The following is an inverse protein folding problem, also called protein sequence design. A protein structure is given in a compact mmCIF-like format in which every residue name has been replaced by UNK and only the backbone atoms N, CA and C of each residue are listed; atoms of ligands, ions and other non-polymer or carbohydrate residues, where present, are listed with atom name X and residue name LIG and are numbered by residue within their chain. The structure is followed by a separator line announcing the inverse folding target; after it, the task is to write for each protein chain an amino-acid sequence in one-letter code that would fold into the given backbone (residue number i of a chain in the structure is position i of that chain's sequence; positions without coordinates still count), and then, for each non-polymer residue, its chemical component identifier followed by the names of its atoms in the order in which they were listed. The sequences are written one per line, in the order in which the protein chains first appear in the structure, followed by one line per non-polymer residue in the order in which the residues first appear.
data_IF_021454595713
#
_entry.id   IF_021454595713
#
_cell.length_a   1.000
_cell.length_b   1.000
_cell.length_c   1.000
_cell.angle_alpha   90.00
_cell.angle_beta   90.00
_cell.angle_gamma   90.00
#
_symmetry.space_group_name_H-M   'P 1'
#
loop_
_entity.id
_entity.type
_entity.pdbx_description
1 polymer ?
#
# COMPACT_ATOMS: atom_id res chain seq x y z
N UNK A 1 -26.92 36.92 46.25
CA UNK A 1 -27.39 38.25 46.12
C UNK A 1 -26.66 39.26 47.03
N UNK A 2 -25.46 39.79 45.63
CA UNK A 2 -25.89 41.51 46.06
C UNK A 2 -24.79 41.82 46.75
N UNK A 3 -23.46 42.28 46.02
CA UNK A 3 -23.69 43.48 45.12
C UNK A 3 -23.33 45.15 46.31
N UNK A 4 -21.90 45.69 46.19
CA UNK A 4 -21.79 47.37 46.17
C UNK A 4 -20.24 47.27 45.89
N UNK A 5 -19.79 48.04 44.96
CA UNK A 5 -20.22 49.23 43.80
C UNK A 5 -19.46 50.57 44.98
N UNK A 6 -18.21 50.97 44.21
CA UNK A 6 -18.30 52.20 43.61
C UNK A 6 -16.71 52.69 43.31
N UNK A 7 -17.07 53.27 42.10
CA UNK A 7 -15.87 54.12 41.18
C UNK A 7 -14.73 55.20 41.98
N UNK A 8 -14.12 55.37 41.44
CA UNK A 8 -12.93 56.58 41.26
C UNK A 8 -12.33 56.84 39.92
N UNK A 9 -12.89 57.48 38.86
CA UNK A 9 -12.86 58.23 38.01
C UNK A 9 -11.48 59.02 38.06
N UNK A 10 -10.81 59.19 36.58
CA UNK A 10 -9.58 59.90 36.36
C UNK A 10 -9.18 59.82 35.41
N UNK A 11 -9.55 60.36 34.02
CA UNK A 11 -9.47 60.81 32.72
C UNK A 11 -8.24 61.41 32.20
N UNK A 12 -7.72 60.93 31.19
CA UNK A 12 -7.44 61.02 30.12
C UNK A 12 -6.41 62.63 29.82
N UNK A 13 -5.44 62.46 29.08
CA UNK A 13 -4.89 63.63 28.40
C UNK A 13 -4.37 62.72 27.24
N UNK A 14 -4.75 63.73 25.95
CA UNK A 14 -4.32 62.90 24.84
C UNK A 14 -3.72 64.24 23.85
N UNK A 15 -2.50 63.71 23.70
CA UNK A 15 -1.84 64.04 21.99
C UNK A 15 -1.04 63.29 21.23
N UNK A 16 -2.08 63.87 19.94
CA UNK A 16 -1.15 62.86 18.85
C UNK A 16 -0.64 64.02 17.76
N UNK A 17 0.22 63.78 17.15
CA UNK A 17 0.85 64.52 15.75
C UNK A 17 1.82 63.35 15.03
N UNK A 18 1.63 63.60 13.64
CA UNK A 18 2.24 62.99 12.76
C UNK A 18 3.63 63.01 12.39
N UNK A 19 4.24 62.17 11.51
CA UNK A 19 5.49 61.74 11.09
C UNK A 19 5.87 62.56 10.15
N UNK A 20 7.40 62.68 9.07
CA UNK A 20 7.95 63.08 8.86
C UNK A 20 8.69 61.97 7.34
N UNK A 21 8.22 61.91 6.18
CA UNK A 21 8.31 61.52 5.29
C UNK A 21 9.98 62.23 4.39
N UNK A 22 10.54 60.96 4.08
CA UNK A 22 11.76 61.84 2.94
C UNK A 22 12.52 60.41 2.41
N UNK A 23 12.58 60.09 0.96
CA UNK A 23 12.84 59.16 0.25
C UNK A 23 14.56 59.61 -0.36
N UNK A 24 15.59 58.73 -0.34
CA UNK A 24 16.42 58.97 -1.23
C UNK A 24 17.65 59.07 -2.20
N UNK A 25 18.97 59.43 -2.57
CA UNK A 25 19.44 58.27 -3.14
C UNK A 25 20.88 58.15 -2.87
N UNK A 26 21.46 56.67 -2.94
CA UNK A 26 23.01 56.52 -3.88
C UNK A 26 24.19 57.53 -3.65
N UNK A 27 24.85 56.26 -2.62
CA UNK A 27 26.25 56.41 -3.29
C UNK A 27 27.23 54.95 -2.90
N UNK A 28 27.15 54.37 -3.77
CA UNK A 28 28.60 53.22 -4.07
C UNK A 28 29.79 53.89 -4.29
N UNK A 29 30.84 53.34 -3.45
CA UNK A 29 32.32 53.20 -3.59
C UNK A 29 32.99 52.69 -4.62
N UNK A 30 33.94 52.50 -5.63
CA UNK A 30 34.48 51.70 -6.67
C UNK A 30 35.19 50.50 -5.82
N UNK A 31 35.29 49.46 -6.37
CA UNK A 31 36.78 48.82 -6.60
C UNK A 31 37.40 47.83 -5.33
N UNK A 32 37.13 46.66 -5.51
CA UNK A 32 38.56 45.54 -6.04
C UNK A 32 38.01 43.96 -6.81
N UNK A 33 38.40 44.29 -7.60
CA UNK A 33 38.26 42.86 -9.00
C UNK A 33 39.32 42.02 -7.98
N UNK A 34 38.64 41.15 -7.34
CA UNK A 34 39.72 39.98 -8.01
C UNK A 34 39.51 39.03 -9.37
N UNK A 35 40.94 38.78 -9.93
CA UNK A 35 40.88 38.10 -10.68
C UNK A 35 40.43 36.37 -10.82
N UNK A 36 40.13 35.67 -11.63
CA UNK A 36 39.94 34.27 -11.98
C UNK A 36 41.30 33.70 -11.95
N UNK A 37 41.28 32.43 -11.60
CA UNK A 37 42.44 31.91 -12.08
C UNK A 37 42.53 31.04 -12.74
N UNK A 38 42.53 30.85 -14.13
CA UNK A 38 42.17 29.88 -15.25
C UNK A 38 42.69 28.48 -15.10
N UNK A 39 41.46 27.76 -15.37
CA UNK A 39 42.39 26.39 -15.80
C UNK A 39 43.44 25.68 -16.41
N UNK A 40 44.32 25.23 -15.75
CA UNK A 40 44.96 24.27 -16.57
C UNK A 40 44.44 22.66 -16.11
N UNK A 41 44.28 22.26 -17.81
CA UNK A 41 44.07 20.69 -17.71
C UNK A 41 45.28 20.04 -17.89
N UNK A 42 45.48 19.42 -17.03
CA UNK A 42 46.86 18.54 -17.39
C UNK A 42 45.92 16.63 -17.28
N UNK A 43 45.36 16.53 -18.27
CA UNK A 43 45.29 14.82 -18.50
C UNK A 43 46.35 14.27 -19.12
N UNK A 44 46.81 13.42 -18.10
CA UNK A 44 47.94 11.94 -19.14
C UNK A 44 47.04 10.68 -17.65
N UNK A 45 46.71 9.86 -19.04
CA UNK A 45 46.48 8.71 -18.04
C UNK A 45 47.26 7.70 -17.46
N UNK A 46 46.72 6.88 -16.29
CA UNK A 46 47.30 5.78 -16.09
C UNK A 46 45.91 5.14 -15.66
N UNK A 47 45.58 4.23 -16.27
CA UNK A 47 44.78 2.91 -15.84
C UNK A 47 45.76 1.95 -15.48
N UNK A 48 44.92 1.10 -14.31
CA UNK A 48 45.26 -0.42 -14.51
C UNK A 48 43.98 -0.94 -14.16
N UNK A 49 43.79 -1.86 -15.10
CA UNK A 49 43.83 -3.05 -15.58
C UNK A 49 42.39 -3.86 -14.65
N UNK A 50 41.09 -3.99 -15.12
CA UNK A 50 39.90 -4.79 -14.51
C UNK A 50 40.84 -6.38 -15.19
N UNK A 51 40.80 -7.15 -14.14
CA UNK A 51 40.86 -8.66 -14.14
C UNK A 51 40.00 -9.21 -14.21
N UNK A 52 39.54 -9.08 -15.56
CA UNK A 52 38.84 -11.02 -16.25
C UNK A 52 39.17 -11.54 -15.72
N UNK A 53 38.51 -12.61 -14.69
CA UNK A 53 38.38 -14.09 -14.58
C UNK A 53 37.07 -14.44 -15.06
N UNK A 54 36.98 -15.28 -16.46
CA UNK A 54 35.90 -15.65 -17.24
C UNK A 54 36.16 -17.39 -17.13
N UNK A 55 35.01 -18.34 -17.13
CA UNK A 55 35.28 -20.05 -17.19
C UNK A 55 35.36 -20.61 -16.00
N UNK A 56 34.04 -21.27 -15.16
CA UNK A 56 33.98 -22.38 -16.10
C UNK A 56 32.36 -23.02 -15.98
N UNK A 57 31.48 -23.20 -16.93
CA UNK A 57 30.52 -23.38 -16.90
C UNK A 57 30.57 -25.14 -16.57
N UNK A 58 29.53 -26.12 -16.43
CA UNK A 58 29.26 -27.14 -17.57
C UNK A 58 27.54 -27.20 -17.79
N UNK A 59 27.40 -26.99 -19.63
CA UNK A 59 26.15 -27.42 -19.92
C UNK A 59 26.12 -29.26 -19.80
N UNK A 60 25.44 -29.69 -19.92
CA UNK A 60 24.44 -30.96 -20.78
C UNK A 60 23.58 -31.60 -19.64
N UNK A 61 21.78 -31.60 -20.12
CA UNK A 61 21.73 -31.95 -21.21
C UNK A 61 19.60 -30.94 -21.71
N UNK A 62 19.39 -30.94 -22.82
CA UNK A 62 18.06 -30.59 -22.88
C UNK A 62 17.00 -31.52 -22.76
N UNK A 63 15.78 -31.09 -22.96
CA UNK A 63 14.54 -31.33 -24.01
C UNK A 63 13.46 -31.48 -23.29
N UNK A 64 12.40 -31.39 -23.52
CA UNK A 64 11.94 -30.43 -24.13
C UNK A 64 10.42 -29.74 -23.86
N UNK A 65 9.86 -28.37 -24.99
CA UNK A 65 8.81 -27.79 -24.80
C UNK A 65 7.49 -28.75 -25.22
N UNK A 66 6.54 -28.63 -24.90
CA UNK A 66 5.09 -29.04 -25.54
C UNK A 66 4.00 -27.60 -24.56
N UNK A 67 3.26 -26.76 -25.06
CA UNK A 67 2.27 -26.36 -24.45
C UNK A 67 1.06 -27.18 -25.72
N UNK A 68 0.07 -27.66 -25.53
CA UNK A 68 -1.30 -27.70 -25.71
C UNK A 68 -2.69 -28.05 -24.70
N UNK A 69 -3.05 -27.60 -24.13
CA UNK A 69 -4.79 -27.59 -25.01
C UNK A 69 -5.59 -28.49 -24.78
N UNK A 70 -6.56 -28.85 -24.09
CA UNK A 70 -7.56 -29.77 -24.05
C UNK A 70 -9.00 -29.49 -24.11
N UNK A 71 -9.48 -29.49 -25.29
CA UNK A 71 -11.07 -29.67 -25.40
C UNK A 71 -11.33 -30.88 -26.06
N UNK A 72 -12.47 -31.74 -25.51
CA UNK A 72 -12.96 -32.51 -26.14
C UNK A 72 -13.01 -34.11 -26.75
N UNK A 73 -14.11 -34.66 -26.16
CA UNK A 73 -14.84 -35.78 -26.66
C UNK A 73 -14.43 -37.30 -27.24
N UNK A 74 -15.15 -38.42 -26.23
CA UNK A 74 -15.72 -39.88 -26.82
C UNK A 74 -15.31 -40.55 -25.94
N UNK A 75 -16.68 -41.29 -25.52
CA UNK A 75 -17.14 -42.47 -26.48
C UNK A 75 -16.66 -43.87 -26.50
N UNK A 76 -17.24 -44.72 -25.05
CA UNK A 76 -18.37 -45.50 -25.64
C UNK A 76 -17.73 -46.47 -25.98
N UNK A 77 -17.69 -48.17 -25.09
CA UNK A 77 -18.16 -49.84 -25.72
C UNK A 77 -18.19 -50.38 -24.14
N UNK A 78 -19.64 -51.28 -24.13
CA UNK A 78 -20.17 -51.67 -24.34
C UNK A 78 -19.78 -53.28 -23.89
N UNK A 79 -20.83 -54.19 -23.58
CA UNK A 79 -20.71 -55.78 -23.35
C UNK A 79 -21.29 -56.10 -22.21
N UNK A 80 -22.87 -56.83 -21.87
CA UNK A 80 -23.49 -58.07 -22.89
C UNK A 80 -24.25 -58.43 -21.28
N UNK A 81 -25.61 -59.00 -22.21
CA UNK A 81 -26.26 -60.08 -21.57
C UNK A 81 -27.22 -59.90 -20.14
N UNK A 82 -28.33 -60.20 -19.90
CA UNK A 82 -29.41 -60.99 -20.72
C UNK A 82 -30.19 -61.95 -19.60
N UNK A 83 -31.31 -62.34 -19.52
CA UNK A 83 -32.25 -63.30 -19.17
C UNK A 83 -32.55 -63.11 -17.31
N UNK A 84 -33.80 -62.62 -17.19
CA UNK A 84 -34.80 -63.37 -16.63
C UNK A 84 -35.00 -64.72 -16.04
N UNK A 85 -36.18 -64.81 -14.77
CA UNK A 85 -36.43 -65.73 -14.59
C UNK A 85 -38.14 -65.17 -14.38
N UNK A 86 -38.83 -66.37 -14.36
CA UNK A 86 -40.48 -66.74 -14.65
C UNK A 86 -40.82 -67.62 -13.90
N UNK A 87 -42.16 -67.49 -13.39
CA UNK A 87 -43.10 -68.54 -13.08
C UNK A 87 -44.25 -67.53 -13.00
N UNK A 88 -45.77 -67.51 -13.71
CA UNK A 88 -46.84 -68.75 -13.97
C UNK A 88 -48.10 -68.36 -12.84
N UNK A 89 -49.08 -67.62 -13.78
CA UNK A 89 -50.43 -68.31 -13.69
C UNK A 89 -51.42 -66.89 -14.46
N UNK A 90 -51.65 -67.88 -15.25
CA UNK A 90 -53.35 -67.13 -16.24
C UNK A 90 -54.65 -68.37 -15.37
N UNK A 91 -55.91 -68.19 -15.58
CA UNK A 91 -56.57 -67.51 -16.66
C UNK A 91 -57.70 -67.37 -16.39
N UNK A 92 -58.44 -66.27 -17.39
CA UNK A 92 -59.74 -66.39 -18.15
C UNK A 92 -59.36 -64.58 -18.32
N UNK A 93 -59.78 -64.79 -20.42
CA UNK A 93 -60.91 -65.26 -21.33
C UNK A 93 -62.05 -63.31 -20.79
N UNK A 94 -61.85 -63.53 -22.29
CA UNK A 94 -63.20 -62.83 -23.50
C UNK A 94 -63.42 -61.19 -23.41
N UNK A 95 -62.17 -60.97 -24.57
CA UNK A 95 -62.61 -59.31 -25.52
C UNK A 95 -64.46 -59.79 -25.79
N UNK A 96 -65.33 -59.08 -25.99
CA UNK A 96 -64.26 -57.11 -27.12
C UNK A 96 -65.57 -56.11 -26.64
N UNK A 97 -64.71 -55.06 -27.18
CA UNK A 97 -65.60 -54.11 -28.25
C UNK A 97 -64.82 -52.69 -28.19
N UNK A 98 -64.66 -52.48 -29.23
CA UNK A 98 -64.01 -51.51 -29.72
C UNK A 98 -64.19 -49.60 -29.42
N UNK A 99 -63.37 -48.95 -29.29
CA UNK A 99 -63.67 -47.98 -29.90
C UNK A 99 -61.98 -47.18 -30.39
N UNK A 100 -61.73 -46.99 -31.86
CA UNK A 100 -61.05 -46.33 -32.44
C UNK A 100 -61.16 -44.83 -31.45
N UNK A 101 -60.49 -44.49 -31.36
CA UNK A 101 -60.20 -43.06 -30.68
C UNK A 101 -58.82 -42.57 -30.50
N UNK A 102 -58.92 -42.17 -32.06
CA UNK A 102 -57.64 -41.30 -32.90
C UNK A 102 -57.09 -39.65 -32.04
N UNK A 103 -56.26 -39.64 -31.71
CA UNK A 103 -55.33 -38.18 -31.27
C UNK A 103 -55.66 -37.73 -29.91
N UNK A 104 -54.94 -37.85 -28.80
CA UNK A 104 -53.43 -36.71 -29.01
C UNK A 104 -52.43 -37.22 -28.45
N UNK A 105 -50.81 -36.93 -28.90
CA UNK A 105 -49.88 -36.93 -27.93
C UNK A 105 -50.42 -35.24 -27.57
N UNK A 106 -50.59 -35.14 -26.26
CA UNK A 106 -50.91 -33.31 -25.78
C UNK A 106 -49.33 -33.32 -25.76
N UNK A 107 -48.18 -32.94 -26.96
CA UNK A 107 -47.52 -32.53 -26.91
C UNK A 107 -47.52 -31.08 -25.42
N UNK A 108 -47.06 -31.47 -24.29
CA UNK A 108 -47.54 -30.82 -22.83
C UNK A 108 -47.00 -29.25 -23.62
N UNK A 109 -47.83 -27.88 -24.01
CA UNK A 109 -47.20 -27.12 -24.57
C UNK A 109 -47.07 -26.09 -23.28
N UNK A 110 -46.25 -26.26 -22.44
CA UNK A 110 -45.04 -25.41 -21.81
C UNK A 110 -45.18 -24.16 -22.17
N UNK A 111 -46.47 -23.37 -22.00
CA UNK A 111 -46.90 -21.74 -21.81
C UNK A 111 -45.18 -21.16 -21.80
N UNK A 112 -45.09 -20.39 -23.26
CA UNK A 112 -43.91 -19.43 -22.96
C UNK A 112 -43.20 -19.18 -21.92
N UNK A 113 -44.53 -18.73 -21.08
CA UNK A 113 -44.35 -18.14 -20.21
C UNK A 113 -43.39 -18.93 -18.72
N UNK A 114 -43.72 -20.43 -18.41
CA UNK A 114 -42.95 -20.98 -18.01
C UNK A 114 -41.78 -21.60 -18.14
N UNK A 115 -41.30 -21.56 -19.38
CA UNK A 115 -40.04 -21.47 -20.19
C UNK A 115 -38.90 -20.40 -19.47
N UNK A 116 -39.72 -19.33 -20.29
CA UNK A 116 -38.70 -17.95 -19.66
C UNK A 116 -38.61 -17.82 -17.82
N UNK A 117 -39.70 -18.61 -17.32
CA UNK A 117 -39.45 -18.17 -15.78
C UNK A 117 -38.65 -19.57 -15.29
N UNK A 118 -38.21 -20.29 -16.01
CA UNK A 118 -36.86 -21.58 -15.98
C UNK A 118 -35.66 -21.22 -15.80
N UNK A 119 -35.44 -19.96 -16.83
CA UNK A 119 -34.54 -19.77 -17.60
C UNK A 119 -33.73 -18.32 -16.69
N UNK A 120 -35.26 -17.04 -16.06
CA UNK A 120 -34.43 -16.63 -15.64
C UNK A 120 -34.06 -16.17 -13.88
N UNK A 121 -34.83 -17.82 -13.70
CA UNK A 121 -34.50 -17.73 -12.10
C UNK A 121 -32.53 -17.81 -11.97
N UNK A 122 -32.58 -19.04 -12.76
CA UNK A 122 -31.05 -19.70 -12.43
C UNK A 122 -30.09 -18.32 -12.90
N UNK A 123 -30.50 -17.31 -13.75
CA UNK A 123 -29.73 -16.54 -14.23
C UNK A 123 -29.39 -15.21 -13.48
N UNK A 124 -30.62 -14.75 -12.49
CA UNK A 124 -30.50 -13.80 -11.51
C UNK A 124 -30.21 -14.28 -10.33
N UNK A 125 -29.58 -15.87 -10.15
CA UNK A 125 -29.18 -16.26 -8.99
C UNK A 125 -27.64 -16.10 -9.42
N UNK A 126 -27.41 -16.28 -10.46
CA UNK A 126 -25.62 -16.51 -10.86
C UNK A 126 -25.39 -15.21 -10.93
N UNK A 127 -25.88 -14.21 -11.34
CA UNK A 127 -25.62 -12.44 -11.15
C UNK A 127 -25.97 -12.08 -9.79
N UNK A 128 -26.72 -12.35 -8.82
CA UNK A 128 -26.73 -12.09 -7.65
C UNK A 128 -25.89 -12.58 -6.59
N UNK A 129 -24.99 -14.02 -7.05
CA UNK A 129 -24.32 -14.36 -5.93
C UNK A 129 -22.65 -13.61 -6.85
N UNK A 130 -22.29 -13.30 -8.05
CA UNK A 130 -21.74 -13.34 -8.57
C UNK A 130 -21.45 -11.32 -7.90
N UNK A 131 -22.13 -10.67 -8.19
CA UNK A 131 -22.21 -9.06 -7.11
C UNK A 131 -22.14 -9.68 -5.74
N UNK A 132 -23.13 -10.73 -5.36
CA UNK A 132 -22.82 -10.62 -3.54
C UNK A 132 -20.70 -11.09 -3.59
N UNK A 133 -20.14 -11.69 -4.65
CA UNK A 133 -19.06 -12.44 -4.43
C UNK A 133 -18.11 -11.19 -4.60
N UNK A 134 -18.29 -10.54 -5.66
CA UNK A 134 -17.34 -8.82 -6.16
C UNK A 134 -17.37 -8.04 -4.89
N UNK A 135 -18.77 -7.71 -4.58
CA UNK A 135 -18.93 -6.82 -3.05
C UNK A 135 -18.29 -7.68 -1.91
N UNK A 136 -18.39 -9.01 -1.33
CA UNK A 136 -17.84 -9.62 -0.61
C UNK A 136 -15.96 -9.57 -0.47
N UNK A 137 -15.60 -9.46 -2.25
CA UNK A 137 -14.12 -9.64 -1.94
C UNK A 137 -13.66 -7.83 -1.81
N UNK A 138 -14.27 -7.12 -2.09
CA UNK A 138 -14.39 -5.33 -2.08
C UNK A 138 -14.44 -5.28 -0.21
N UNK A 139 -15.32 -5.89 0.17
CA UNK A 139 -15.92 -5.43 1.67
C UNK A 139 -14.42 -5.58 2.55
N UNK A 140 -14.16 -4.41 2.92
CA UNK A 140 -12.93 -4.36 4.05
C UNK A 140 -12.81 -5.77 4.87
N UNK A 141 -12.05 -6.22 4.95
CA UNK A 141 -11.58 -7.42 5.85
C UNK A 141 -11.54 -6.87 6.90
N UNK A 142 -12.59 -6.44 8.00
CA UNK A 142 -12.21 -6.05 8.85
C UNK A 142 -10.68 -6.40 9.91
N UNK A 143 -9.79 -6.42 9.51
CA UNK A 143 -8.39 -6.67 10.13
C UNK A 143 -8.73 -6.23 11.74
N UNK A 144 -7.57 -7.03 12.55
CA UNK A 144 -8.20 -6.49 13.68
C UNK A 144 -7.47 -5.44 14.13
N UNK A 145 -7.96 -3.87 14.49
CA UNK A 145 -7.15 -2.81 14.99
C UNK A 145 -6.03 -3.14 15.36
N UNK A 146 -4.79 -2.66 14.73
CA UNK A 146 -3.48 -2.18 15.24
C UNK A 146 -3.62 -1.65 16.69
N UNK A 147 -2.74 -2.40 17.82
CA UNK A 147 -2.04 -1.71 19.08
C UNK A 147 -0.92 -1.43 18.69
N UNK A 148 -0.74 0.08 18.74
CA UNK A 148 0.93 0.34 18.63
C UNK A 148 1.02 0.72 20.22
N UNK A 149 2.49 0.59 20.70
CA UNK A 149 2.75 1.62 21.68
C UNK A 149 3.44 3.06 21.59
N UNK A 150 2.94 3.73 23.07
CA UNK A 150 3.41 5.01 22.55
C UNK A 150 4.94 5.28 22.45
N UNK A 151 5.23 6.04 21.51
CA UNK A 151 6.73 6.71 21.36
C UNK A 151 7.48 8.45 21.26
N UNK A 152 7.85 8.92 21.80
CA UNK A 152 7.73 10.20 22.31
C UNK A 152 8.20 10.72 20.77
N UNK A 153 7.44 11.90 20.52
CA UNK A 153 7.18 12.31 18.60
C UNK A 153 6.72 13.71 18.88
N UNK A 154 7.59 14.72 19.81
CA UNK A 154 7.15 15.72 19.98
C UNK A 154 7.25 16.86 19.05
N UNK A 155 7.44 16.93 17.84
CA UNK A 155 6.92 17.21 16.55
C UNK A 155 6.01 16.72 15.42
N UNK A 156 5.26 15.99 16.52
CA UNK A 156 3.93 14.97 15.36
C UNK A 156 3.20 15.70 15.07
N UNK A 157 2.57 17.19 15.75
CA UNK A 157 1.49 17.84 15.43
C UNK A 157 2.02 18.82 14.60
N UNK A 158 2.91 19.44 13.60
CA UNK A 158 4.14 19.95 13.30
C UNK A 158 3.44 20.14 11.64
N UNK A 159 4.12 21.12 10.74
CA UNK A 159 3.59 21.24 9.53
C UNK A 159 3.88 19.93 8.61
N UNK A 160 5.69 19.67 8.43
CA UNK A 160 5.63 18.34 8.49
C UNK A 160 5.13 17.19 7.94
N UNK A 161 4.14 16.81 9.32
CA UNK A 161 3.63 15.53 9.69
C UNK A 161 2.55 15.91 8.96
N UNK A 162 1.81 16.79 9.08
CA UNK A 162 0.33 17.36 8.94
C UNK A 162 0.43 17.11 7.53
N UNK A 163 1.27 17.70 6.72
CA UNK A 163 1.57 17.22 5.18
C UNK A 163 1.42 16.63 4.96
N UNK A 164 2.40 15.25 5.23
CA UNK A 164 2.99 14.15 4.97
C UNK A 164 1.79 12.88 5.19
N UNK A 165 0.93 12.96 6.39
CA UNK A 165 0.41 11.49 6.43
C UNK A 165 -0.70 11.74 5.79
N UNK A 166 -1.57 12.44 5.32
CA UNK A 166 -2.34 12.16 4.63
C UNK A 166 -2.11 12.18 3.28
N UNK A 167 -0.75 12.12 2.45
CA UNK A 167 -0.84 12.35 0.95
C UNK A 167 0.34 10.47 1.01
N UNK A 168 0.49 9.72 2.23
CA UNK A 168 1.36 8.36 2.38
C UNK A 168 -0.29 7.49 1.64
N UNK A 169 0.42 6.68 0.99
CA UNK A 169 -0.12 5.92 -0.33
C UNK A 169 -0.90 5.05 0.99
N UNK A 170 -1.84 4.17 0.21
CA UNK A 170 -3.20 3.09 0.87
C UNK A 170 -2.30 1.65 0.99
N UNK A 171 -1.09 1.51 -0.16
CA UNK A 171 -1.03 0.31 -0.35
C UNK A 171 0.39 0.44 -0.05
N UNK A 172 1.47 -0.74 0.32
CA UNK A 172 2.99 -0.57 0.13
C UNK A 172 3.11 -1.89 0.14
N UNK A 173 3.65 -2.01 -1.52
CA UNK A 173 3.44 -3.73 -1.74
C UNK A 173 2.38 -4.73 -1.66
N UNK A 174 2.84 -5.70 -0.78
CA UNK A 174 1.18 -6.25 -0.68
C UNK A 174 1.00 -6.26 1.34
N UNK A 175 1.32 -5.13 1.38
CA UNK A 175 0.80 -4.18 2.92
C UNK A 175 -0.03 -3.63 2.56
N UNK A 176 -1.50 -2.81 2.93
CA UNK A 176 -2.60 -2.33 2.78
C UNK A 176 -2.83 -1.43 4.16
N UNK A 177 -3.12 -0.26 4.12
CA UNK A 177 -3.12 0.60 5.54
C UNK A 177 -4.23 -0.03 6.32
N UNK A 178 -3.93 -0.07 7.49
CA UNK A 178 -4.26 -0.42 8.81
C UNK A 178 -4.96 0.68 9.56
N UNK A 179 -6.09 -0.01 10.18
CA UNK A 179 -6.90 0.40 11.39
C UNK A 179 -6.44 0.81 12.50
N UNK A 180 -5.99 1.97 13.62
CA UNK A 180 -5.56 1.79 14.99
C UNK A 180 -6.42 2.10 15.99
N UNK A 181 -5.87 1.15 17.00
CA UNK A 181 -6.83 1.22 18.07
C UNK A 181 -6.53 2.59 19.16
N UNK A 182 -8.05 3.38 19.34
CA UNK A 182 -7.70 4.28 19.45
C UNK A 182 -7.55 4.18 21.41
N UNK A 183 -6.69 4.98 21.99
CA UNK A 183 -6.72 6.39 21.34
C UNK A 183 -4.91 6.31 20.68
N UNK A 184 -5.06 6.21 18.96
CA UNK A 184 -4.14 6.10 18.20
C UNK A 184 -2.75 7.06 18.74
N UNK A 185 -1.52 6.55 19.02
CA UNK A 185 -0.21 7.10 18.91
C UNK A 185 -0.38 8.63 17.62
N UNK A 186 0.07 9.55 18.03
CA UNK A 186 0.03 10.95 17.03
C UNK A 186 1.38 10.80 15.90
N UNK A 187 0.45 11.15 14.53
CA UNK A 187 1.56 11.40 13.48
C UNK A 187 1.88 9.94 12.96
N UNK A 188 0.83 9.16 13.06
CA UNK A 188 1.44 7.53 13.00
C UNK A 188 0.94 6.94 12.00
N UNK A 189 1.02 6.22 10.79
CA UNK A 189 0.67 5.43 9.58
C UNK A 189 1.25 3.94 9.98
N UNK A 190 -0.25 3.12 10.03
CA UNK A 190 0.73 1.40 9.37
C UNK A 190 0.04 0.67 8.62
N UNK A 191 0.70 -0.05 8.15
CA UNK A 191 -0.27 -1.13 7.06
C UNK A 191 0.14 -2.45 7.31
N UNK A 192 -1.00 -3.68 7.42
CA UNK A 192 -0.91 -4.91 7.51
C UNK A 192 -1.04 -5.67 6.06
N UNK A 193 -0.64 -7.00 6.24
CA UNK A 193 -1.02 -7.62 4.78
C UNK A 193 -2.15 -8.07 5.44
N UNK A 194 -2.68 -9.12 4.12
CA UNK A 194 -3.72 -9.68 4.54
C UNK A 194 -4.04 -11.01 4.99
N UNK A 195 -2.48 -12.10 4.98
CA UNK A 195 -2.59 -13.00 5.50
C UNK A 195 -1.69 -12.89 6.79
N UNK A 196 -1.95 -11.71 7.61
CA UNK A 196 -0.87 -11.87 9.06
C UNK A 196 0.38 -11.19 9.21
N UNK A 197 1.23 -11.00 10.13
CA UNK A 197 2.34 -11.35 10.28
C UNK A 197 2.54 -9.28 10.87
N UNK A 198 4.14 -9.33 11.19
CA UNK A 198 4.18 -8.00 11.70
C UNK A 198 3.78 -6.90 10.64
N UNK A 199 3.42 -5.84 11.19
CA UNK A 199 2.97 -4.23 10.29
C UNK A 199 4.40 -3.34 9.57
N UNK A 200 4.14 -3.39 8.98
CA UNK A 200 4.63 -1.55 8.52
C UNK A 200 4.29 -0.47 9.38
N UNK A 201 5.62 0.19 10.08
CA UNK A 201 4.54 1.20 11.08
C UNK A 201 5.53 2.31 10.44
N UNK A 202 5.24 3.71 10.16
CA UNK A 202 5.69 4.89 9.76
C UNK A 202 5.05 6.07 11.40
N UNK A 203 6.14 6.48 11.74
CA UNK A 203 6.22 7.38 13.13
C UNK A 203 6.47 8.96 12.33
N UNK A 204 5.99 10.08 12.35
CA UNK A 204 6.34 11.22 11.98
C UNK A 204 6.84 11.87 13.39
N UNK A 205 7.44 12.97 13.08
CA UNK A 205 7.41 14.36 14.34
C UNK A 205 9.01 13.73 15.39
N UNK A 206 9.29 12.63 15.36
CA UNK A 206 10.34 12.00 16.38
C UNK A 206 11.23 12.84 16.42
N UNK A 207 12.29 12.62 18.00
CA UNK A 207 13.38 13.36 18.66
C UNK A 207 14.47 12.65 17.29
N UNK A 208 15.32 13.25 17.20
CA UNK A 208 16.43 12.60 16.86
C UNK A 208 17.51 10.94 17.58
N UNK A 209 17.10 10.15 16.14
CA UNK A 209 17.84 8.76 17.00
C UNK A 209 18.60 8.94 17.76
N UNK A 210 18.98 8.77 18.37
CA UNK A 210 20.51 8.50 19.73
C UNK A 210 22.06 8.10 19.27
N UNK A 211 21.75 7.02 17.92
CA UNK A 211 22.52 6.56 17.52
C UNK A 211 23.12 7.25 16.16
N UNK A 212 22.07 8.30 16.10
CA UNK A 212 22.34 8.94 14.65
C UNK A 212 23.62 10.08 15.06
N UNK A 213 24.77 10.26 14.71
CA UNK A 213 25.95 10.79 14.80
C UNK A 213 27.14 10.82 13.24
N UNK A 214 27.73 11.89 13.86
CA UNK A 214 28.72 12.37 12.33
C UNK A 214 28.88 11.07 11.64
N UNK A 215 29.37 9.71 11.88
CA UNK A 215 30.01 8.39 11.90
C UNK A 215 28.55 7.53 10.92
N UNK A 216 27.16 8.05 11.50
CA UNK A 216 26.43 7.23 10.85
C UNK A 216 26.56 6.76 9.58
N UNK A 217 26.31 5.88 9.16
CA UNK A 217 25.86 5.30 7.59
C UNK A 217 24.85 5.86 7.31
N UNK A 218 24.85 6.04 5.59
CA UNK A 218 23.17 6.96 5.49
C UNK A 218 23.26 5.91 4.09
N UNK A 219 22.17 5.95 3.84
CA UNK A 219 20.78 5.34 2.66
C UNK A 219 20.81 6.39 1.93
N UNK A 220 20.62 6.18 0.58
CA UNK A 220 19.71 7.00 -0.35
C UNK A 220 18.89 6.19 -1.17
N UNK A 221 17.86 7.04 -0.56
CA UNK A 221 16.54 6.05 -1.43
C UNK A 221 15.41 7.23 -1.95
N UNK A 222 15.74 7.32 -2.86
CA UNK A 222 14.82 8.33 -3.71
C UNK A 222 14.66 10.12 -3.27
N UNK A 223 15.63 10.10 -3.41
CA UNK A 223 16.12 11.52 -2.84
C UNK A 223 16.19 11.95 -1.37
N UNK A 224 15.96 10.88 -0.63
CA UNK A 224 15.87 10.55 0.70
C UNK A 224 17.23 10.08 1.58
N UNK A 225 17.44 10.80 2.88
CA UNK A 225 18.61 10.23 3.37
C UNK A 225 18.45 9.44 4.40
N UNK A 226 18.46 8.20 4.56
CA UNK A 226 18.30 6.88 5.58
C UNK A 226 18.83 6.90 6.32
N UNK A 227 18.84 7.11 7.34
CA UNK A 227 19.71 6.01 8.78
C UNK A 227 19.01 5.35 9.53
N UNK A 228 19.87 3.98 9.28
CA UNK A 228 18.72 2.79 9.75
C UNK A 228 19.47 2.42 11.64
N UNK A 229 18.24 2.31 11.75
CA UNK A 229 18.66 1.61 13.99
C UNK A 229 18.43 0.14 13.75
N UNK A 230 19.50 -0.25 13.55
CA UNK A 230 19.41 -1.58 13.44
C UNK A 230 19.71 -2.40 14.69
N UNK A 231 18.30 -3.22 15.08
CA UNK A 231 18.81 -3.86 16.02
C UNK A 231 18.36 -5.56 15.57
N UNK A 232 19.86 -6.15 15.91
CA UNK A 232 20.23 -7.40 15.21
C UNK A 232 19.38 -8.48 16.04
N UNK A 233 17.96 -8.56 17.05
CA UNK A 233 17.27 -9.09 17.85
C UNK A 233 16.17 -9.19 16.90
N UNK A 234 15.59 -7.96 16.32
CA UNK A 234 14.34 -7.75 15.72
C UNK A 234 14.36 -8.30 14.83
N UNK A 235 12.87 -8.97 14.02
CA UNK A 235 12.93 -9.35 12.44
C UNK A 235 12.07 -8.39 12.01
N UNK A 236 13.17 -7.10 12.12
CA UNK A 236 12.36 -5.43 11.31
C UNK A 236 13.68 -4.87 11.67
N UNK A 237 13.71 -3.82 11.00
CA UNK A 237 14.55 -3.07 10.44
C UNK A 237 14.03 -1.56 10.31
N UNK A 238 14.61 -0.39 11.47
CA UNK A 238 13.63 0.70 11.61
C UNK A 238 14.52 1.84 10.12
N UNK A 239 14.51 2.41 9.52
CA UNK A 239 14.95 3.31 8.71
C UNK A 239 14.80 4.63 9.17
N UNK A 240 15.17 5.49 9.54
CA UNK A 240 14.70 7.29 9.97
C UNK A 240 15.43 8.01 8.75
N UNK A 241 14.42 8.73 8.08
CA UNK A 241 14.76 9.69 7.29
C UNK A 241 15.25 11.07 7.99
N UNK A 242 16.24 11.25 7.87
CA UNK A 242 17.02 12.12 8.88
C UNK A 242 17.73 13.75 7.76
N UNK A 243 16.97 13.97 6.63
CA UNK A 243 16.83 15.16 5.52
C UNK A 243 15.84 16.29 5.39
N UNK A 244 15.19 15.92 6.03
CA UNK A 244 14.06 16.71 6.43
C UNK A 244 13.74 17.20 7.48
N UNK A 245 12.96 18.26 7.63
CA UNK A 245 13.04 19.13 8.71
C UNK A 245 12.15 18.31 10.32
N UNK A 246 11.73 17.56 9.87
CA UNK A 246 11.50 16.31 11.22
C UNK A 246 11.79 14.66 11.42
N UNK A 247 12.43 14.16 11.78
CA UNK A 247 12.88 12.45 11.78
C UNK A 247 11.39 12.02 11.76
N UNK A 248 11.54 10.98 10.56
CA UNK A 248 10.41 9.94 10.39
C UNK A 248 10.87 8.84 10.48
N UNK A 249 10.38 7.82 10.89
CA UNK A 249 10.85 6.59 11.44
C UNK A 249 9.79 5.52 10.62
N UNK A 250 10.32 4.44 9.77
CA UNK A 250 9.62 3.57 9.02
C UNK A 250 10.07 2.60 9.95
N UNK A 251 9.49 1.77 9.95
CA UNK A 251 9.77 -0.19 10.81
C UNK A 251 8.93 -0.73 9.92
N UNK A 252 9.78 -1.71 9.50
CA UNK A 252 10.05 -2.81 8.06
C UNK A 252 10.02 -3.79 8.76
N UNK A 253 9.15 -4.96 8.61
CA UNK A 253 9.74 -6.53 9.00
C UNK A 253 10.55 -7.02 8.00
N UNK A 254 11.25 -7.42 8.09
CA UNK A 254 12.52 -8.71 7.22
C UNK A 254 11.57 -9.22 6.22
N UNK A 255 11.96 -9.78 5.37
CA UNK A 255 11.25 -9.99 3.96
C UNK A 255 9.61 -8.95 3.17
N UNK A 256 9.93 -8.30 3.51
CA UNK A 256 9.13 -6.63 3.38
C UNK A 256 9.69 -6.86 1.76
N UNK A 257 10.54 -7.03 1.07
CA UNK A 257 11.57 -6.49 0.19
C UNK A 257 11.47 -4.90 0.20
N UNK A 258 12.04 -4.30 -0.88
CA UNK A 258 12.55 -2.54 -0.53
C UNK A 258 11.39 -1.86 -0.92
N UNK A 259 10.36 -2.28 -1.63
CA UNK A 259 9.18 -1.23 -2.14
C UNK A 259 8.64 -0.55 -0.91
N UNK A 260 8.56 -0.86 0.11
CA UNK A 260 7.85 0.17 1.37
C UNK A 260 8.88 1.11 1.57
N UNK A 261 10.34 1.00 1.64
CA UNK A 261 11.22 2.22 2.22
C UNK A 261 11.22 2.86 0.66
N UNK A 262 11.05 2.37 -0.71
CA UNK A 262 10.91 3.20 -1.95
C UNK A 262 9.77 4.55 -2.28
N UNK A 263 8.72 3.86 -1.94
CA UNK A 263 7.13 4.37 -2.05
C UNK A 263 7.14 5.50 -1.07
N UNK A 264 7.62 5.17 0.30
CA UNK A 264 7.70 6.14 1.37
C UNK A 264 8.64 7.42 0.48
N UNK A 265 9.91 6.78 0.51
CA UNK A 265 10.64 7.89 0.19
C UNK A 265 10.26 8.91 -1.01
N UNK A 266 9.25 8.34 -1.88
CA UNK A 266 8.57 9.40 -3.21
C UNK A 266 7.62 10.29 -2.90
N UNK A 267 6.99 9.95 -1.62
CA UNK A 267 5.81 10.42 -0.87
C UNK A 267 6.87 11.58 0.04
N UNK A 268 7.92 11.49 0.77
CA UNK A 268 8.61 12.21 1.37
C UNK A 268 9.34 13.03 0.41
N UNK A 269 9.76 13.14 -0.48
CA UNK A 269 10.57 13.74 -1.68
C UNK A 269 9.20 14.78 -2.11
N UNK A 270 8.79 14.07 -2.68
CA UNK A 270 7.04 14.93 -2.80
C UNK A 270 6.47 15.95 -2.06
N UNK A 271 6.66 15.92 -0.72
CA UNK A 271 5.78 16.57 0.35
C UNK A 271 6.69 17.16 0.95
N UNK A 272 8.19 17.25 1.33
CA UNK A 272 8.62 17.78 2.11
C UNK A 272 10.36 17.83 1.44
N UNK A 273 10.36 19.33 1.70
CA UNK A 273 11.77 19.91 1.50
C UNK A 273 13.16 19.36 2.16
N UNK A 274 14.15 18.90 1.47
CA UNK A 274 15.60 18.50 1.85
C UNK A 274 16.18 19.51 3.00
N UNK A 275 16.35 19.18 4.22
CA UNK A 275 17.67 19.82 4.66
C UNK A 275 18.49 19.43 5.44
N UNK A 276 19.59 20.34 5.81
CA UNK A 276 20.73 19.93 6.35
C UNK A 276 20.84 19.13 7.40
N UNK A 277 21.59 18.00 7.35
CA UNK A 277 21.93 16.99 8.05
C UNK A 277 22.29 17.37 9.59
N UNK A 278 21.46 17.12 11.02
CA UNK A 278 21.77 17.87 12.29
C UNK A 278 22.50 15.87 13.08
N UNK A 279 23.74 15.38 12.46
CA UNK A 279 23.85 14.21 13.50
C UNK A 279 24.55 15.02 14.83
N UNK A 280 24.01 13.66 15.75
CA UNK A 280 25.02 13.87 17.00
C UNK A 280 26.28 14.31 16.91
N UNK A 281 27.05 14.19 17.83
CA UNK A 281 28.27 14.70 18.37
C UNK A 281 28.87 12.75 17.93
N UNK A 282 30.43 12.44 17.62
CA UNK A 282 30.88 11.09 18.00
C UNK A 282 30.97 10.29 19.30
N UNK A 283 30.27 9.02 19.62
CA UNK A 283 30.74 8.80 21.08
C UNK A 283 31.78 9.07 21.33
N UNK A 284 32.39 9.50 22.37
CA UNK A 284 33.76 9.41 23.02
C UNK A 284 34.47 7.56 23.72
#
# INVERSE_FOLDING_TARGET
MAAESSDRDSAKETVRKKPADGTDPAANPPGTTYAEPAATSDATATEPAATAEAATMPADSALGTTAAESAATAGTDATTAAAADTRDAEPAAAEPDGSTADSSASARQYSPALIATAVALPVVLVVGVLVAAILARRAPVEREPLVLGPVPAPAATGPACTTLLPTLPTELGDFTKSTLVEPSPPATRAWQRTDGGDPIVLRCGLDRPLEFNRASALQIVNNVQWFEARDQTAKASTWFAVDRETYIALTIPDGSGPTPLQAVSDTITANLPATPLDPGPLPN
#
